data_IF_778944314093
#
_entry.id   IF_778944314093
#
_cell.length_a   1.000
_cell.length_b   1.000
_cell.length_c   1.000
_cell.angle_alpha   90.00
_cell.angle_beta   90.00
_cell.angle_gamma   90.00
#
_symmetry.space_group_name_H-M   'P 1'
#
loop_
_entity.id
_entity.type
_entity.pdbx_description
1 polymer ?
#
# COMPACT_ATOMS: atom_id res chain seq x y z
N UNK A 1 37.85 40.65 -10.42
CA UNK A 1 38.39 40.10 -9.54
C UNK A 1 37.28 39.34 -8.01
N UNK A 2 36.39 38.58 -8.13
CA UNK A 2 37.55 37.49 -7.24
C UNK A 2 36.45 36.29 -7.85
N UNK A 3 36.62 35.34 -8.81
CA UNK A 3 37.90 34.18 -8.76
C UNK A 3 36.92 32.93 -7.89
N UNK A 4 36.18 32.27 -8.38
CA UNK A 4 36.32 30.90 -9.02
C UNK A 4 36.81 29.62 -7.47
N UNK A 5 35.62 29.16 -7.66
CA UNK A 5 35.68 27.92 -6.78
C UNK A 5 34.50 27.22 -6.90
N UNK A 6 34.54 26.87 -8.20
CA UNK A 6 33.56 24.83 -8.96
C UNK A 6 34.88 24.29 -9.58
N UNK A 7 35.13 23.43 -8.41
CA UNK A 7 36.07 22.35 -8.92
C UNK A 7 35.16 21.03 -8.54
N UNK A 8 34.70 20.31 -9.76
CA UNK A 8 35.16 18.82 -10.28
C UNK A 8 34.00 18.11 -8.93
N UNK A 9 33.70 17.61 -9.60
CA UNK A 9 32.95 15.44 -9.60
C UNK A 9 32.04 15.96 -10.82
N UNK A 10 32.70 15.62 -11.67
CA UNK A 10 31.93 14.59 -13.20
C UNK A 10 33.23 13.54 -13.52
N UNK A 11 32.55 12.41 -13.78
CA UNK A 11 33.24 11.13 -14.70
C UNK A 11 34.22 10.42 -13.83
N UNK A 12 33.48 9.12 -12.84
CA UNK A 12 34.39 7.99 -13.57
C UNK A 12 32.87 6.79 -12.91
N UNK A 13 32.97 5.46 -13.59
CA UNK A 13 32.41 4.43 -13.49
C UNK A 13 30.93 3.98 -14.19
N UNK A 14 31.47 4.47 -15.56
CA UNK A 14 30.46 3.32 -16.43
C UNK A 14 31.90 2.66 -17.21
N UNK A 15 31.53 1.41 -17.67
CA UNK A 15 32.69 0.48 -18.52
C UNK A 15 33.17 -0.33 -16.98
N UNK A 16 32.82 -1.64 -16.97
CA UNK A 16 33.20 -3.23 -16.55
C UNK A 16 31.71 -3.33 -17.33
N UNK A 17 31.14 -3.85 -18.37
CA UNK A 17 31.63 -4.39 -19.22
C UNK A 17 31.83 -6.04 -18.90
N UNK A 18 30.83 -7.05 -19.06
CA UNK A 18 30.46 -7.98 -19.51
C UNK A 18 32.24 -9.33 -19.39
N UNK A 19 31.59 -10.04 -18.59
CA UNK A 19 32.72 -10.75 -18.38
C UNK A 19 32.14 -11.96 -17.16
N UNK A 20 31.98 -12.97 -16.88
CA UNK A 20 31.84 -14.24 -16.06
C UNK A 20 30.88 -14.93 -16.30
N UNK A 21 30.59 -15.96 -17.24
CA UNK A 21 29.54 -16.95 -17.38
C UNK A 21 30.38 -18.15 -17.72
N UNK A 22 30.67 -18.66 -16.43
CA UNK A 22 31.18 -20.26 -16.54
C UNK A 22 30.60 -20.77 -15.45
N UNK A 23 29.79 -21.51 -15.66
CA UNK A 23 29.75 -22.97 -15.03
C UNK A 23 29.98 -23.31 -13.85
N UNK A 24 29.14 -24.03 -13.34
CA UNK A 24 29.13 -25.43 -12.17
C UNK A 24 27.83 -25.99 -12.37
N UNK A 25 27.78 -26.95 -12.59
CA UNK A 25 27.16 -28.47 -12.93
C UNK A 25 27.28 -29.07 -11.31
N UNK A 26 26.05 -29.30 -10.63
CA UNK A 26 26.04 -30.93 -10.49
C UNK A 26 24.52 -30.96 -9.31
N UNK A 27 23.50 -31.76 -10.06
CA UNK A 27 22.54 -32.43 -8.94
C UNK A 27 22.88 -33.58 -8.42
N UNK A 28 22.20 -33.84 -7.34
CA UNK A 28 21.44 -35.32 -7.64
C UNK A 28 20.47 -35.96 -7.50
N UNK A 29 20.12 -36.45 -8.36
CA UNK A 29 19.11 -37.79 -8.10
C UNK A 29 17.52 -38.13 -7.12
N UNK A 30 16.88 -38.28 -7.94
CA UNK A 30 14.92 -38.68 -7.85
C UNK A 30 15.15 -40.18 -7.81
N UNK A 31 14.49 -40.78 -6.75
CA UNK A 31 14.24 -42.30 -6.48
C UNK A 31 14.04 -42.35 -4.87
N UNK A 32 13.01 -42.01 -4.58
CA UNK A 32 11.96 -43.10 -4.51
C UNK A 32 12.26 -44.68 -4.99
N UNK A 33 12.28 -45.48 -3.76
CA UNK A 33 11.15 -46.85 -3.95
C UNK A 33 10.98 -46.60 -2.41
N UNK A 34 9.93 -47.64 -2.28
CA UNK A 34 9.09 -47.89 -0.85
C UNK A 34 9.75 -49.17 0.16
N UNK A 35 9.69 -49.30 1.60
CA UNK A 35 9.76 -50.31 2.27
C UNK A 35 8.86 -50.14 3.39
N UNK A 36 7.79 -50.70 3.47
CA UNK A 36 6.95 -51.31 4.74
C UNK A 36 7.23 -50.69 6.37
N UNK A 37 6.16 -50.06 6.59
CA UNK A 37 5.30 -49.82 8.01
C UNK A 37 5.74 -50.98 8.44
N UNK A 38 6.28 -50.23 10.21
CA UNK A 38 5.84 -51.08 11.58
C UNK A 38 6.19 -50.46 12.47
N UNK A 39 5.08 -49.69 13.19
CA UNK A 39 4.99 -49.10 14.93
C UNK A 39 5.83 -48.54 15.19
N UNK A 40 5.06 -47.16 15.85
CA UNK A 40 5.49 -46.87 17.76
C UNK A 40 6.27 -45.64 17.24
N UNK A 41 5.97 -44.82 18.07
CA UNK A 41 4.97 -44.07 18.82
C UNK A 41 5.43 -42.50 19.24
N UNK A 42 4.32 -42.08 19.29
CA UNK A 42 4.22 -40.57 20.21
C UNK A 42 5.03 -39.52 19.91
N UNK A 43 4.85 -38.78 19.21
CA UNK A 43 4.61 -36.87 19.06
C UNK A 43 5.40 -36.30 20.19
N UNK A 44 6.56 -35.80 19.88
CA UNK A 44 6.84 -33.86 19.96
C UNK A 44 7.80 -33.50 19.81
N UNK A 45 7.98 -32.69 18.79
CA UNK A 45 8.50 -31.24 18.34
C UNK A 45 8.50 -31.15 16.80
N UNK A 46 8.63 -29.70 16.48
CA UNK A 46 8.27 -29.13 15.65
C UNK A 46 8.46 -27.75 15.77
N UNK A 47 9.64 -27.00 16.04
CA UNK A 47 10.06 -25.38 15.64
C UNK A 47 10.35 -25.53 14.19
N UNK A 48 9.86 -24.53 13.67
CA UNK A 48 10.49 -24.16 12.32
C UNK A 48 9.45 -23.12 12.09
N UNK A 49 9.95 -21.58 12.04
CA UNK A 49 11.69 -21.10 11.24
C UNK A 49 10.68 -20.85 10.17
N UNK A 50 10.13 -19.55 10.28
CA UNK A 50 9.46 -19.25 8.84
C UNK A 50 10.47 -18.07 8.52
N UNK A 51 11.24 -18.03 7.69
CA UNK A 51 12.20 -16.94 6.79
C UNK A 51 10.83 -15.59 5.93
N UNK A 52 11.30 -14.94 6.11
CA UNK A 52 11.11 -13.64 5.93
C UNK A 52 10.50 -13.54 4.50
N UNK A 53 9.52 -12.82 4.06
CA UNK A 53 8.66 -12.65 2.36
C UNK A 53 9.34 -11.37 2.42
N UNK A 54 10.82 -10.65 2.04
CA UNK A 54 10.18 -9.08 1.74
C UNK A 54 9.02 -8.58 0.89
N UNK A 55 7.91 -7.93 1.23
CA UNK A 55 7.39 -7.52 0.43
C UNK A 55 8.15 -6.26 -0.53
N UNK A 56 7.74 -6.55 -1.46
CA UNK A 56 8.26 -5.36 -2.44
C UNK A 56 7.29 -4.61 -2.12
N UNK A 57 8.05 -3.02 -1.81
CA UNK A 57 7.01 -1.66 -1.86
C UNK A 57 6.50 -1.67 -3.10
N UNK A 58 5.37 -1.65 -3.49
CA UNK A 58 4.15 -1.68 -4.42
C UNK A 58 4.56 0.18 -5.02
N UNK A 59 5.24 0.78 -5.36
CA UNK A 59 5.40 2.09 -6.04
C UNK A 59 4.47 1.85 -7.01
N UNK A 60 2.85 2.16 -6.49
CA UNK A 60 1.56 2.04 -7.67
C UNK A 60 2.07 3.84 -8.62
N UNK A 61 2.49 3.10 -9.73
CA UNK A 61 2.77 4.52 -10.63
C UNK A 61 1.25 4.78 -10.81
N UNK A 62 1.02 6.04 -10.85
CA UNK A 62 -0.54 6.62 -11.57
C UNK A 62 -0.62 6.66 -12.75
N UNK A 63 -1.25 6.16 -13.77
CA UNK A 63 -1.08 6.42 -15.13
C UNK A 63 -1.15 7.97 -15.18
N UNK A 64 -0.04 8.83 -16.36
CA UNK A 64 0.51 9.86 -16.39
C UNK A 64 -0.28 10.96 -17.31
N UNK A 65 -1.24 10.59 -17.17
CA UNK A 65 -2.64 11.87 -18.04
C UNK A 65 -4.16 11.35 -17.82
N UNK A 66 -4.55 10.57 -16.74
CA UNK A 66 -6.01 10.99 -16.35
C UNK A 66 -6.40 11.34 -14.84
N UNK A 67 -7.26 11.73 -14.53
CA UNK A 67 -7.44 12.18 -13.33
C UNK A 67 -7.88 10.96 -12.22
N UNK A 68 -6.96 10.30 -11.02
CA UNK A 68 -7.21 9.26 -10.44
C UNK A 68 -7.35 10.12 -9.04
N UNK A 69 -8.54 9.80 -8.48
CA UNK A 69 -9.03 9.86 -6.70
C UNK A 69 -8.52 9.01 -6.23
N UNK A 70 -7.57 8.76 -4.77
CA UNK A 70 -7.06 7.99 -4.01
C UNK A 70 -8.21 8.09 -2.73
N UNK A 71 -8.82 7.60 -2.13
CA UNK A 71 -9.44 7.22 -0.92
C UNK A 71 -8.17 6.48 0.08
N UNK A 72 -7.94 7.69 0.97
CA UNK A 72 -7.20 7.12 1.96
C UNK A 72 -7.78 6.37 3.25
N UNK A 73 -7.13 5.89 4.01
CA UNK A 73 -7.51 5.51 5.09
C UNK A 73 -6.60 5.47 5.81
N UNK A 74 -6.16 6.30 6.96
CA UNK A 74 -5.02 6.70 7.65
C UNK A 74 -5.01 6.01 9.18
N UNK A 75 -4.51 5.17 9.48
CA UNK A 75 -4.25 5.30 11.45
C UNK A 75 -2.93 4.45 11.48
N UNK A 76 -2.86 4.08 12.81
CA UNK A 76 -1.65 3.90 13.56
C UNK A 76 -1.76 2.62 13.85
N UNK A 77 -0.90 1.74 14.71
CA UNK A 77 -0.44 0.53 15.03
C UNK A 77 -2.17 0.13 16.05
N UNK A 78 -1.96 1.23 17.10
CA UNK A 78 -3.40 0.60 18.00
C UNK A 78 -4.55 1.38 17.08
N UNK A 79 -5.35 0.24 17.24
CA UNK A 79 -6.89 0.58 16.32
C UNK A 79 -7.57 -0.07 17.56
N UNK A 80 -8.86 0.43 17.37
CA UNK A 80 -10.19 -0.07 18.45
C UNK A 80 -10.91 -0.04 17.46
N UNK A 81 -12.27 -0.61 18.11
CA UNK A 81 -13.19 -1.48 17.49
C UNK A 81 -13.78 -0.59 16.18
N UNK A 82 -13.92 0.33 17.01
CA UNK A 82 -14.76 1.90 15.85
C UNK A 82 -13.75 2.32 14.78
N UNK A 83 -12.11 2.09 14.78
CA UNK A 83 -11.00 2.19 13.56
C UNK A 83 -11.40 1.33 12.84
N UNK A 84 -11.67 -0.16 12.92
CA UNK A 84 -11.89 -1.14 12.35
C UNK A 84 -13.38 -0.80 11.51
N UNK A 85 -14.21 -0.55 12.38
CA UNK A 85 -15.75 -0.04 11.44
C UNK A 85 -15.63 1.10 10.56
N UNK A 86 -14.85 2.30 10.58
CA UNK A 86 -14.62 3.02 9.91
C UNK A 86 -13.82 2.40 8.47
N UNK A 87 -12.80 1.74 8.90
CA UNK A 87 -12.46 1.12 7.55
C UNK A 87 -13.23 0.45 6.96
N UNK A 88 -13.88 -0.74 7.30
CA UNK A 88 -14.63 -1.47 7.09
C UNK A 88 -16.23 -0.61 6.04
N UNK A 89 -16.79 -0.11 6.74
CA UNK A 89 -18.08 0.72 6.10
C UNK A 89 -17.22 1.52 5.15
N UNK A 90 -16.27 2.23 5.03
CA UNK A 90 -16.05 3.16 4.33
C UNK A 90 -15.25 1.97 3.06
N UNK A 91 -15.00 1.31 3.20
CA UNK A 91 -14.04 0.26 2.01
C UNK A 91 -15.38 -0.30 1.47
N UNK A 92 -15.84 -1.15 2.56
CA UNK A 92 -17.14 -1.46 1.42
C UNK A 92 -18.50 -0.61 0.66
N UNK A 93 -18.53 0.58 1.07
CA UNK A 93 -19.13 2.03 0.50
C UNK A 93 -17.94 2.29 -1.14
N UNK A 94 -16.76 1.94 -0.80
CA UNK A 94 -16.35 1.72 -2.21
C UNK A 94 -16.51 1.13 -3.10
N UNK A 95 -16.25 -0.16 -2.55
CA UNK A 95 -15.84 -1.51 -3.30
C UNK A 95 -17.77 -1.62 -3.99
N UNK A 96 -18.82 -1.63 -3.65
CA UNK A 96 -19.59 -1.46 -3.49
C UNK A 96 -20.25 -0.72 -4.36
N UNK A 97 -19.94 0.64 -4.61
CA UNK A 97 -20.08 2.31 -5.14
C UNK A 97 -19.60 2.37 -6.25
N UNK A 98 -18.58 2.30 -6.71
CA UNK A 98 -17.24 2.48 -7.38
C UNK A 98 -16.68 1.50 -7.85
N UNK A 99 -16.99 -0.18 -7.84
CA UNK A 99 -16.09 -1.15 -8.92
C UNK A 99 -15.63 -0.83 -10.18
N UNK A 100 -16.51 -0.14 -11.20
CA UNK A 100 -16.18 0.37 -12.36
C UNK A 100 -15.06 0.74 -12.06
N UNK A 101 -14.98 1.48 -11.87
CA UNK A 101 -14.31 2.79 -11.36
C UNK A 101 -12.84 2.47 -10.50
N UNK A 102 -12.39 1.62 -9.51
CA UNK A 102 -11.76 1.25 -8.55
C UNK A 102 -10.95 -0.34 -10.37
N UNK A 103 -12.08 -0.75 -11.23
CA UNK A 103 -11.26 -1.46 -11.85
C UNK A 103 -10.61 -1.01 -13.37
N UNK A 104 -11.27 0.88 -13.34
CA UNK A 104 -10.47 1.31 -14.11
C UNK A 104 -9.35 2.22 -13.77
N UNK A 105 -8.83 2.07 -12.66
CA UNK A 105 -7.85 2.74 -12.12
C UNK A 105 -7.90 4.08 -11.71
N UNK A 106 -9.64 4.36 -11.91
CA UNK A 106 -10.06 5.84 -11.52
C UNK A 106 -10.31 6.07 -10.26
N UNK A 107 -10.19 5.18 -9.94
CA UNK A 107 -10.67 5.76 -7.66
C UNK A 107 -9.35 4.16 -6.96
N UNK A 108 -8.86 5.09 -6.31
CA UNK A 108 -8.10 3.88 -5.80
C UNK A 108 -8.53 3.64 -4.31
N UNK A 109 -8.15 2.85 -3.46
CA UNK A 109 -8.70 2.21 -2.62
C UNK A 109 -7.25 2.30 -1.46
N UNK A 110 -7.01 2.83 -0.10
CA UNK A 110 -5.66 2.45 0.30
C UNK A 110 -5.52 2.65 1.62
N UNK A 111 -5.18 1.57 2.52
CA UNK A 111 -4.81 1.91 4.07
C UNK A 111 -3.52 2.07 4.66
N UNK A 112 -3.26 3.48 4.76
CA UNK A 112 -1.82 3.48 5.31
C UNK A 112 -1.77 3.84 6.98
N UNK A 113 -0.42 3.22 7.27
CA UNK A 113 -0.38 3.36 8.62
C UNK A 113 0.61 4.48 8.94
N UNK A 114 0.36 5.27 9.64
CA UNK A 114 1.44 6.89 9.86
C UNK A 114 2.36 6.57 10.87
N UNK A 115 2.34 5.15 11.89
CA UNK A 115 3.36 5.01 12.38
C UNK A 115 4.92 4.69 11.50
N UNK A 116 4.69 3.99 10.37
CA UNK A 116 5.80 3.72 9.42
C UNK A 116 6.65 5.05 8.93
N UNK A 117 7.82 5.40 9.67
CA UNK A 117 8.38 6.12 8.98
C UNK A 117 8.30 7.22 7.30
N UNK A 118 7.91 5.95 6.56
CA UNK A 118 7.56 6.12 5.71
C UNK A 118 6.29 7.08 5.14
N UNK A 119 5.60 6.99 5.71
CA UNK A 119 4.53 7.88 5.83
C UNK A 119 3.88 8.52 7.29
N UNK A 120 4.55 8.99 7.71
CA UNK A 120 4.70 9.87 8.93
C UNK A 120 4.11 11.59 8.00
N UNK A 121 4.82 12.02 7.57
CA UNK A 121 4.42 13.17 6.11
C UNK A 121 2.60 13.68 5.94
N UNK A 122 2.52 12.24 5.94
CA UNK A 122 0.34 12.48 5.91
C UNK A 122 0.35 13.12 6.94
N UNK A 123 0.63 13.08 8.31
CA UNK A 123 0.13 13.71 9.66
C UNK A 123 0.45 15.27 9.09
N UNK A 124 1.48 16.10 8.80
CA UNK A 124 1.46 17.33 8.40
C UNK A 124 0.83 17.50 7.16
N UNK A 125 0.77 16.71 5.93
CA UNK A 125 0.12 17.35 4.96
C UNK A 125 -1.33 17.22 4.69
N UNK A 126 -1.95 16.30 5.46
CA UNK A 126 -3.36 16.41 6.21
C UNK A 126 -3.56 16.88 6.93
N UNK A 127 -3.00 17.61 7.75
CA UNK A 127 -3.03 18.04 9.36
C UNK A 127 -4.19 16.74 10.31
N UNK A 128 -3.65 15.69 9.94
CA UNK A 128 -4.21 14.55 10.84
C UNK A 128 -3.55 14.71 12.29
N UNK A 129 -5.08 14.54 13.33
CA UNK A 129 -5.44 14.76 14.26
C UNK A 129 -5.10 12.99 14.43
N UNK A 130 -6.07 12.19 14.28
CA UNK A 130 -6.12 11.23 14.70
C UNK A 130 -6.84 10.07 12.67
N UNK A 131 -7.17 9.35 13.42
CA UNK A 131 -7.56 8.19 11.97
C UNK A 131 -8.63 8.98 11.10
N UNK A 132 -8.33 8.74 10.11
CA UNK A 132 -9.38 10.01 9.57
C UNK A 132 -9.48 9.21 8.05
N UNK A 133 -10.76 9.30 7.28
CA UNK A 133 -10.35 9.08 5.44
C UNK A 133 -10.55 9.89 4.88
N UNK A 134 -9.49 10.23 4.07
CA UNK A 134 -8.96 11.39 3.40
C UNK A 134 -9.52 11.05 2.10
N UNK A 135 -10.24 12.17 1.00
CA UNK A 135 -10.30 11.72 -0.38
C UNK A 135 -9.21 12.38 -1.03
N UNK A 136 -8.68 12.33 -2.06
CA UNK A 136 -7.15 13.04 -2.82
C UNK A 136 -7.70 12.98 -4.47
N UNK A 137 -7.62 14.17 -5.17
CA UNK A 137 -7.85 14.16 -6.47
C UNK A 137 -6.48 14.70 -7.08
N UNK A 138 -6.04 13.47 -7.55
CA UNK A 138 -4.40 13.56 -8.39
C UNK A 138 -4.49 14.02 -9.83
N UNK A 139 -4.40 14.60 -10.37
CA UNK A 139 -3.88 14.86 -12.11
C UNK A 139 -2.43 14.90 -12.19
N UNK A 140 -3.03 14.57 -13.45
CA UNK A 140 -0.53 14.40 -13.86
C UNK A 140 0.22 14.02 -12.58
N UNK A 141 0.46 13.23 -11.69
CA UNK A 141 1.20 12.99 -10.33
C UNK A 141 0.75 14.06 -9.65
N UNK A 142 0.44 15.00 -10.01
CA UNK A 142 0.24 15.70 -8.37
C UNK A 142 -1.59 16.38 -7.92
N UNK A 143 -1.66 15.94 -6.17
CA UNK A 143 -2.68 16.51 -5.76
C UNK A 143 -3.35 17.73 -6.00
N UNK A 144 -4.35 17.61 -6.52
CA UNK A 144 -4.86 19.36 -7.26
C UNK A 144 -5.83 19.69 -5.94
N UNK A 145 -6.46 18.89 -5.25
CA UNK A 145 -7.60 18.86 -3.94
C UNK A 145 -7.42 17.46 -3.13
N UNK A 146 -7.80 18.15 -1.73
CA UNK A 146 -8.17 16.79 -0.79
C UNK A 146 -9.27 17.39 0.33
N UNK A 147 -9.91 16.32 0.41
CA UNK A 147 -11.24 16.80 2.00
C UNK A 147 -10.96 15.42 3.00
N UNK A 148 -10.96 16.00 3.88
CA UNK A 148 -11.18 14.98 5.02
C UNK A 148 -12.58 14.89 5.35
N UNK A 149 -12.95 13.53 5.80
CA UNK A 149 -14.53 12.91 5.85
C UNK A 149 -15.17 13.02 7.13
N UNK A 150 -15.10 13.97 7.72
CA UNK A 150 -15.08 14.11 9.34
C UNK A 150 -16.05 13.34 9.87
N UNK A 151 -17.37 13.67 8.93
CA UNK A 151 -18.82 12.86 9.27
C UNK A 151 -18.68 11.28 9.68
N UNK A 152 -17.58 10.46 9.07
CA UNK A 152 -17.17 9.28 8.89
C UNK A 152 -17.51 9.06 10.55
N UNK A 153 -16.77 9.68 11.46
CA UNK A 153 -17.07 9.69 12.96
C UNK A 153 -18.73 9.80 13.61
N UNK A 154 -19.32 10.56 12.93
CA UNK A 154 -20.69 11.28 13.10
C UNK A 154 -21.67 10.26 13.48
N UNK A 155 -21.39 9.66 12.34
CA UNK A 155 -22.20 8.52 11.64
C UNK A 155 -22.53 7.19 11.63
N UNK A 156 -21.02 6.91 12.59
CA UNK A 156 -20.06 5.30 13.28
C UNK A 156 -21.69 4.63 13.49
N UNK A 157 -22.66 4.82 13.97
CA UNK A 157 -24.22 4.35 14.62
C UNK A 157 -25.11 4.04 13.48
N UNK A 158 -25.01 4.34 12.50
CA UNK A 158 -25.89 4.27 11.39
C UNK A 158 -25.30 4.05 10.26
N UNK A 159 -25.31 3.23 9.74
CA UNK A 159 -24.37 2.13 8.60
C UNK A 159 -24.55 2.72 7.45
N UNK A 160 -26.28 3.05 6.88
CA UNK A 160 -26.75 3.49 5.77
C UNK A 160 -26.25 4.84 5.28
N UNK A 161 -26.48 5.53 6.13
CA UNK A 161 -26.20 6.61 6.46
C UNK A 161 -24.72 7.16 6.41
N UNK A 162 -23.74 6.76 6.90
CA UNK A 162 -22.61 6.04 6.69
C UNK A 162 -22.03 6.64 5.01
N UNK A 163 -22.40 5.03 4.63
CA UNK A 163 -22.18 4.21 3.54
C UNK A 163 -22.60 5.21 2.02
N UNK A 164 -23.84 6.11 2.54
CA UNK A 164 -24.31 7.28 1.43
C UNK A 164 -23.56 8.51 1.63
N UNK A 165 -23.25 8.91 2.48
CA UNK A 165 -22.43 10.20 2.71
C UNK A 165 -21.02 9.86 1.98
N UNK A 166 -19.90 8.62 2.36
CA UNK A 166 -19.16 7.80 1.92
C UNK A 166 -18.98 8.28 0.12
N UNK A 167 -20.68 7.76 -0.55
CA UNK A 167 -20.46 7.71 -1.70
C UNK A 167 -20.54 8.67 -2.35
N UNK A 168 -21.60 9.77 -1.82
CA UNK A 168 -21.66 11.13 -2.18
C UNK A 168 -20.65 12.34 -2.28
N UNK A 169 -19.41 11.71 -1.10
CA UNK A 169 -18.34 12.53 -1.27
C UNK A 169 -17.58 11.93 -2.41
N UNK A 170 -17.09 10.86 -2.84
CA UNK A 170 -16.35 9.77 -3.26
C UNK A 170 -16.72 10.28 -4.68
N UNK A 171 -17.78 10.53 -5.21
CA UNK A 171 -18.87 10.41 -6.86
C UNK A 171 -18.84 12.23 -6.91
N UNK A 172 -18.93 13.03 -5.80
CA UNK A 172 -17.98 14.43 -6.15
C UNK A 172 -16.27 14.81 -6.44
N UNK A 173 -16.30 13.82 -6.13
CA UNK A 173 -14.80 13.91 -6.31
C UNK A 173 -14.14 12.97 -7.97
N UNK A 174 -14.70 11.91 -8.01
CA UNK A 174 -14.45 11.64 -9.68
C UNK A 174 -15.61 11.91 -10.73
N UNK A 175 -16.30 12.88 -10.39
CA UNK A 175 -16.83 13.64 -11.56
C UNK A 175 -16.31 15.03 -11.62
N UNK A 176 -15.62 15.48 -10.83
CA UNK A 176 -15.36 16.45 -11.15
C UNK A 176 -13.74 16.70 -11.74
#
# INVERSE_FOLDING_TARGET
>A
MKAKWIALIVAALAVVVVGIIVLRPSAPKTDSECGSCEGCSENVAGTEGCPGAAVAAETTSFPDSEAVVVAYYFHTNQRCANCIKIETYTHEAIETGFAGELQSGKLIWRTINTDQPENEHYLKDYKLITKSVILSDVRSGKEIRWKNLDKVWLLLRDKDEFEKYVRAEVQGFVKA
#
